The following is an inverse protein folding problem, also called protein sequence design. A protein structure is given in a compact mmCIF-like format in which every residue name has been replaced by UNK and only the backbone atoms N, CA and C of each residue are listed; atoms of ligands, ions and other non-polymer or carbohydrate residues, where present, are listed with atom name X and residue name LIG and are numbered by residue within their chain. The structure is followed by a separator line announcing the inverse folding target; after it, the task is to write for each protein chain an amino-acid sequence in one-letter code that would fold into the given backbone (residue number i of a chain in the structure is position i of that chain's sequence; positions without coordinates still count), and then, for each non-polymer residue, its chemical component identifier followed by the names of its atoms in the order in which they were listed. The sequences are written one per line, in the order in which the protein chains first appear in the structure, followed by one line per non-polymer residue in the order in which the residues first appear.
data_IF_602238920686
#
_entry.id   IF_602238920686
#
_cell.length_a   1.000
_cell.length_b   1.000
_cell.length_c   1.000
_cell.angle_alpha   90.00
_cell.angle_beta   90.00
_cell.angle_gamma   90.00
#
_symmetry.space_group_name_H-M   'P 1'
#
loop_
_entity.id
_entity.type
_entity.pdbx_description
1 polymer ?
#
# COMPACT_ATOMS: atom_id res chain seq x y z
N UNK A 1 13.36 -29.32 0.44
CA UNK A 1 13.60 -27.88 1.09
C UNK A 1 12.48 -27.08 0.41
N UNK A 2 11.56 -26.35 0.87
CA UNK A 2 10.40 -25.62 0.88
C UNK A 2 10.70 -24.50 -0.82
N UNK A 3 9.76 -24.42 -1.14
CA UNK A 3 10.40 -23.16 -2.78
C UNK A 3 10.21 -22.30 -1.83
N UNK A 4 11.27 -20.79 -2.12
CA UNK A 4 11.18 -19.58 -1.56
C UNK A 4 10.15 -18.89 -2.32
N UNK A 5 9.22 -18.04 -1.74
CA UNK A 5 7.86 -16.90 -2.07
C UNK A 5 8.71 -15.83 -2.17
N UNK A 6 8.15 -15.13 -2.70
CA UNK A 6 8.44 -13.74 -2.42
C UNK A 6 7.53 -12.99 -1.46
N UNK A 7 6.92 -13.99 -0.70
CA UNK A 7 6.28 -13.16 0.71
C UNK A 7 7.55 -13.44 1.98
N UNK A 8 8.26 -14.51 1.28
CA UNK A 8 9.85 -14.95 2.00
C UNK A 8 10.86 -13.75 2.27
N UNK A 9 10.85 -13.11 1.18
CA UNK A 9 11.35 -11.89 1.25
C UNK A 9 11.60 -10.41 1.25
N UNK A 10 10.48 -10.43 1.59
CA UNK A 10 10.03 -8.85 2.61
C UNK A 10 10.44 -9.15 3.72
N UNK A 11 11.30 -7.83 4.12
CA UNK A 11 11.59 -7.26 5.07
C UNK A 11 10.42 -7.46 6.44
N UNK A 12 9.12 -6.89 6.44
CA UNK A 12 8.69 -7.61 7.66
C UNK A 12 6.94 -8.33 6.60
N UNK A 13 6.17 -8.72 7.09
CA UNK A 13 4.74 -9.26 6.92
C UNK A 13 3.89 -8.10 7.44
N UNK A 14 2.86 -7.75 6.57
CA UNK A 14 1.58 -7.21 7.56
C UNK A 14 0.98 -8.05 8.56
N UNK A 15 1.20 -9.09 8.66
CA UNK A 15 0.64 -9.85 9.54
C UNK A 15 1.83 -9.46 10.83
N UNK A 16 2.63 -9.38 10.81
CA UNK A 16 3.39 -8.63 11.59
C UNK A 16 4.27 -6.93 12.08
N UNK A 17 2.67 -6.43 11.36
CA UNK A 17 2.51 -5.07 12.12
C UNK A 17 2.05 -5.02 13.12
N UNK A 18 3.23 -4.17 14.01
CA UNK A 18 2.54 -3.43 15.80
C UNK A 18 1.39 -2.43 15.37
N UNK A 19 0.28 -3.39 16.28
CA UNK A 19 -0.83 -2.31 17.07
C UNK A 19 -0.68 -2.31 18.16
N UNK A 20 -0.86 -0.95 18.88
CA UNK A 20 -0.61 -0.57 20.15
C UNK A 20 -2.13 -0.48 20.57
N UNK A 21 -2.67 0.00 21.43
CA UNK A 21 -3.51 0.82 22.21
C UNK A 21 -3.66 2.04 21.79
N UNK A 22 -2.28 2.77 21.30
CA UNK A 22 -2.15 4.30 20.54
C UNK A 22 -2.03 4.41 18.79
N UNK A 23 -2.22 3.46 18.70
CA UNK A 23 -2.57 2.92 16.85
C UNK A 23 -1.38 1.92 16.21
N UNK A 24 -1.36 2.11 15.51
CA UNK A 24 -0.17 1.56 14.13
C UNK A 24 1.05 2.30 14.41
N UNK A 25 2.31 1.10 14.78
CA UNK A 25 3.55 1.21 14.78
C UNK A 25 4.35 2.13 13.36
N UNK A 26 4.50 2.89 13.88
CA UNK A 26 5.17 4.00 12.38
C UNK A 26 6.29 2.96 11.97
N UNK A 27 7.31 2.32 12.85
CA UNK A 27 8.54 1.89 11.81
C UNK A 27 7.66 0.16 11.20
N UNK A 28 7.39 -0.57 11.82
CA UNK A 28 6.90 -2.01 11.55
C UNK A 28 6.41 -1.29 10.33
N UNK A 29 5.20 -0.45 10.30
CA UNK A 29 4.59 -0.45 9.01
C UNK A 29 5.26 0.27 8.14
N UNK A 30 6.09 1.07 8.12
CA UNK A 30 7.04 1.13 6.71
C UNK A 30 7.42 0.29 6.21
N UNK A 31 7.85 -0.36 7.41
CA UNK A 31 8.83 -1.91 6.39
C UNK A 31 7.87 -2.95 6.27
N UNK A 32 6.86 -2.78 6.16
CA UNK A 32 5.77 -3.79 5.68
C UNK A 32 5.19 -2.99 4.47
N UNK A 33 5.37 -1.73 4.21
CA UNK A 33 4.99 -1.07 2.87
C UNK A 33 6.06 -1.12 1.82
N UNK A 34 7.48 -1.27 2.24
CA UNK A 34 8.57 -1.72 1.20
C UNK A 34 8.31 -3.16 0.78
N UNK A 35 7.71 -3.64 0.84
CA UNK A 35 6.66 -5.25 0.34
C UNK A 35 5.94 -4.66 -0.22
N UNK A 36 4.85 -4.09 0.12
CA UNK A 36 3.96 -3.25 -1.21
C UNK A 36 5.03 -2.40 -2.65
N UNK A 37 5.40 -1.69 -2.27
CA UNK A 37 6.51 -1.56 -3.05
C UNK A 37 7.75 -2.17 -4.11
N UNK A 38 7.91 -3.52 -3.70
CA UNK A 38 8.85 -4.51 -4.22
C UNK A 38 7.89 -5.17 -5.01
N UNK A 39 6.85 -5.39 -4.53
CA UNK A 39 5.83 -6.10 -5.29
C UNK A 39 5.61 -5.45 -7.22
N UNK A 40 5.57 -4.35 -7.10
CA UNK A 40 5.34 -3.78 -8.62
C UNK A 40 6.87 -3.89 -9.22
N UNK A 41 7.67 -4.48 -8.87
CA UNK A 41 8.57 -5.04 -9.32
C UNK A 41 8.46 -5.85 -10.37
N UNK A 42 7.00 -6.94 -9.59
CA UNK A 42 6.93 -8.36 -9.83
C UNK A 42 5.87 -7.73 -11.00
N UNK A 43 5.45 -6.91 -11.02
CA UNK A 43 4.04 -6.55 -12.17
C UNK A 43 5.20 -5.96 -13.51
N UNK A 44 6.69 -5.48 -13.39
CA UNK A 44 7.57 -5.77 -14.33
C UNK A 44 7.33 -4.75 -15.44
N UNK A 45 7.09 -4.19 -15.57
CA UNK A 45 7.01 -2.43 -16.30
C UNK A 45 6.77 -1.21 -15.78
N UNK A 46 8.00 -0.80 -16.31
CA UNK A 46 8.61 0.75 -15.61
C UNK A 46 7.36 1.68 -16.06
N UNK A 47 6.59 1.20 -16.33
CA UNK A 47 4.93 2.26 -16.44
C UNK A 47 4.90 2.08 -14.76
N UNK A 48 5.29 1.02 -13.74
CA UNK A 48 4.81 1.67 -12.32
C UNK A 48 5.87 2.07 -11.71
N UNK A 49 6.77 2.59 -12.30
CA UNK A 49 7.88 3.31 -11.44
C UNK A 49 7.50 4.90 -11.30
N UNK A 50 6.67 5.10 -11.79
CA UNK A 50 5.52 6.38 -11.01
C UNK A 50 4.81 6.25 -9.88
N UNK A 51 4.36 5.19 -9.55
CA UNK A 51 3.57 4.44 -8.54
C UNK A 51 4.21 4.10 -7.23
N UNK A 52 5.91 3.22 -7.57
CA UNK A 52 6.89 3.72 -6.74
C UNK A 52 7.39 4.41 -6.20
N UNK A 53 7.56 5.55 -7.07
CA UNK A 53 8.03 6.87 -6.66
C UNK A 53 7.12 7.25 -5.58
N UNK A 54 5.90 7.77 -6.12
CA UNK A 54 5.12 8.27 -5.05
C UNK A 54 4.85 7.80 -3.90
N UNK A 55 4.53 6.05 -3.97
CA UNK A 55 4.51 5.91 -2.46
C UNK A 55 5.81 6.01 -1.90
N UNK A 56 7.24 5.55 -2.46
CA UNK A 56 8.43 5.94 -1.94
C UNK A 56 8.23 7.43 -1.05
N UNK A 57 8.07 8.48 -2.23
CA UNK A 57 8.02 9.60 -1.55
C UNK A 57 6.94 9.90 -0.41
N UNK A 58 6.07 9.62 -0.11
CA UNK A 58 5.04 9.50 1.07
C UNK A 58 5.58 8.76 2.08
N UNK A 59 6.40 7.55 2.30
CA UNK A 59 6.83 6.67 3.06
C UNK A 59 8.07 8.01 3.43
N UNK A 60 9.03 8.38 2.78
CA UNK A 60 10.07 9.31 3.41
C UNK A 60 9.27 10.52 4.27
N UNK A 61 8.30 10.78 3.56
CA UNK A 61 7.27 12.27 4.74
C UNK A 61 6.72 11.85 5.74
N UNK A 62 6.32 10.55 6.21
CA UNK A 62 6.03 9.99 7.06
C UNK A 62 7.51 9.53 8.16
N UNK A 63 8.74 9.23 7.30
CA UNK A 63 9.77 8.71 8.22
C UNK A 63 10.63 10.02 8.99
N UNK A 64 10.81 10.94 7.82
CA UNK A 64 10.82 12.41 8.17
C UNK A 64 10.28 12.55 9.49
N UNK A 65 9.04 12.87 9.38
CA UNK A 65 8.49 12.91 10.80
C UNK A 65 8.76 12.30 12.06
N UNK A 66 8.47 10.87 12.18
CA UNK A 66 8.80 9.94 12.40
C UNK A 66 10.08 10.47 13.40
N UNK A 67 11.51 10.88 12.67
CA UNK A 67 12.76 11.58 12.93
C UNK A 67 12.93 12.21 13.90
N UNK A 68 11.62 13.52 13.73
CA UNK A 68 11.75 14.58 14.30
C UNK A 68 11.55 14.63 16.16
N UNK A 69 10.80 13.29 16.09
CA UNK A 69 10.90 12.75 17.58
C UNK A 69 9.77 11.54 17.71
N UNK A 70 10.97 10.48 17.89
CA UNK A 70 10.30 8.95 17.68
C UNK A 70 9.37 8.71 18.84
N UNK A 71 9.27 9.16 20.02
CA UNK A 71 8.43 8.77 21.05
C UNK A 71 6.91 9.67 21.01
N UNK A 72 7.00 10.93 20.50
CA UNK A 72 5.77 11.57 20.09
C UNK A 72 4.93 11.10 19.24
N UNK A 73 6.28 10.42 18.13
CA UNK A 73 5.29 9.83 16.49
C UNK A 73 5.60 8.59 16.66
N UNK A 74 5.83 7.51 17.47
CA UNK A 74 6.16 6.26 17.47
C UNK A 74 4.90 5.23 17.33
N UNK A 75 3.38 5.79 16.75
CA UNK A 75 2.41 5.29 15.97
C UNK A 75 1.69 6.43 14.85
N UNK A 76 1.58 5.84 14.06
CA UNK A 76 0.75 6.72 12.90
C UNK A 76 -0.37 7.64 13.38
N UNK A 77 -1.33 7.12 14.13
CA UNK A 77 -1.99 7.85 14.32
C UNK A 77 -1.55 9.00 15.45
N UNK A 78 -0.72 9.02 16.28
CA UNK A 78 0.37 10.20 17.27
C UNK A 78 1.02 11.17 16.30
N UNK A 79 1.65 10.51 15.38
CA UNK A 79 2.22 11.07 13.80
C UNK A 79 1.24 12.25 13.78
N UNK A 80 -0.15 12.18 13.03
CA UNK A 80 -0.81 12.81 12.49
C UNK A 80 -1.72 13.74 13.72
N UNK A 81 -2.03 13.67 14.78
CA UNK A 81 -2.36 14.18 15.52
C UNK A 81 -1.66 15.11 16.36
N UNK A 82 0.33 15.21 16.42
CA UNK A 82 0.77 15.89 16.35
C UNK A 82 1.25 17.20 15.38
N UNK A 83 1.00 16.54 14.12
CA UNK A 83 1.04 17.57 13.46
C UNK A 83 0.08 18.22 12.62
N UNK A 84 -1.10 18.20 13.30
CA UNK A 84 -2.36 18.54 13.28
C UNK A 84 -2.60 20.14 13.51
N UNK A 85 -1.91 20.58 14.56
CA UNK A 85 -1.66 22.02 14.90
C UNK A 85 -0.54 22.82 14.28
N UNK A 86 0.11 22.16 13.42
CA UNK A 86 1.22 23.00 12.15
C UNK A 86 0.97 23.57 11.49
N UNK A 87 1.54 24.68 10.44
CA UNK A 87 1.07 25.52 9.59
C UNK A 87 0.84 24.03 8.39
N UNK A 88 2.20 23.29 8.16
CA UNK A 88 1.81 22.70 7.30
C UNK A 88 1.73 20.77 7.96
N UNK A 89 0.89 19.98 7.11
CA UNK A 89 1.02 19.16 7.73
C UNK A 89 1.01 17.44 6.21
N UNK A 90 2.28 17.87 6.63
CA UNK A 90 3.36 16.96 5.46
C UNK A 90 3.49 15.70 5.72
N UNK A 91 3.61 15.16 6.75
CA UNK A 91 3.29 13.85 6.65
C UNK A 91 2.18 12.76 7.20
N UNK A 92 0.93 13.87 6.89
CA UNK A 92 -0.70 13.75 7.52
C UNK A 92 -0.87 13.43 5.84
N UNK A 93 -0.46 14.13 5.11
CA UNK A 93 -0.81 14.42 3.67
C UNK A 93 0.03 13.05 2.69
N UNK A 94 1.56 12.79 3.19
CA UNK A 94 2.11 11.73 2.89
C UNK A 94 1.05 10.32 3.34
N UNK A 95 0.71 10.14 4.67
CA UNK A 95 0.17 8.68 4.58
C UNK A 95 -1.12 9.23 4.31
N UNK A 96 -1.92 10.12 3.88
CA UNK A 96 -2.97 10.17 3.45
C UNK A 96 -3.03 9.68 2.17
N UNK A 97 -2.18 10.04 1.05
CA UNK A 97 -1.99 9.34 -0.12
C UNK A 97 -1.13 7.86 -0.10
N UNK A 98 -0.31 7.50 1.18
CA UNK A 98 0.24 6.64 0.96
C UNK A 98 -1.43 5.32 1.30
N UNK A 99 -1.84 5.60 2.08
CA UNK A 99 -3.13 4.77 2.55
C UNK A 99 -4.13 4.65 1.29
N UNK A 100 -4.16 5.51 0.57
CA UNK A 100 -5.06 5.72 -0.65
C UNK A 100 -4.73 4.49 -1.76
N UNK A 101 -2.85 4.66 -1.69
CA UNK A 101 -1.97 3.76 -2.90
C UNK A 101 -2.34 2.35 -2.27
N UNK A 102 -2.34 2.48 -1.08
CA UNK A 102 -1.98 0.70 -0.15
C UNK A 102 -3.42 -0.06 -0.85
N UNK A 103 -4.22 1.01 -0.32
CA UNK A 103 -5.85 1.14 -0.55
C UNK A 103 -6.42 0.30 -2.02
N UNK A 104 -5.85 1.09 -3.11
CA UNK A 104 -6.20 0.71 -4.48
C UNK A 104 -5.52 -0.65 -4.55
N UNK A 105 -4.14 -0.86 -3.97
CA UNK A 105 -3.38 -2.27 -4.42
C UNK A 105 -4.47 -3.26 -3.43
N UNK A 106 -4.96 -3.00 -2.57
CA UNK A 106 -5.49 -4.10 -1.83
C UNK A 106 -6.82 -4.55 -2.49
N UNK A 107 -7.45 -3.72 -2.91
CA UNK A 107 -8.85 -4.09 -3.82
C UNK A 107 -8.57 -4.60 -5.32
N UNK A 108 -6.90 -4.10 -6.00
CA UNK A 108 -6.31 -4.55 -7.16
C UNK A 108 -6.00 -6.11 -6.66
N UNK A 109 -5.72 -6.69 -5.68
CA UNK A 109 -5.25 -7.64 -5.28
C UNK A 109 -5.65 -8.75 -4.69
N UNK A 110 -6.68 -8.23 -4.66
CA UNK A 110 -8.44 -8.99 -3.30
C UNK A 110 -9.02 -9.34 -5.13
N UNK A 111 -9.64 -8.61 -5.55
CA UNK A 111 -9.84 -8.90 -7.15
C UNK A 111 -9.51 -10.13 -7.93
N UNK A 112 -8.07 -9.65 -7.92
CA UNK A 112 -7.31 -11.00 -8.79
C UNK A 112 -7.06 -12.05 -8.09
N UNK A 113 -6.77 -12.30 -6.84
CA UNK A 113 -7.05 -13.64 -6.23
C UNK A 113 -9.37 -13.91 -6.58
N UNK A 114 -9.75 -13.36 -6.12
CA UNK A 114 -10.90 -13.88 -6.02
C UNK A 114 -11.74 -14.19 -7.70
N UNK A 115 -11.47 -13.30 -8.42
CA UNK A 115 -11.50 -13.83 -10.21
C UNK A 115 -10.57 -14.29 -10.56
N UNK A 116 -10.10 -15.80 -10.56
CA UNK A 116 -9.69 -16.88 -10.86
C UNK A 116 -9.44 -16.36 -12.39
N UNK A 117 -10.29 -15.96 -13.47
CA UNK A 117 -10.14 -16.32 -14.68
C UNK A 117 -9.77 -14.78 -15.19
N UNK A 118 -9.24 -13.99 -14.40
CA UNK A 118 -9.64 -12.05 -14.85
C UNK A 118 -8.03 -12.01 -14.64
N UNK A 119 -7.91 -11.15 -16.12
CA UNK A 119 -6.44 -10.66 -16.25
C UNK A 119 -6.16 -9.39 -15.10
N UNK A 120 -5.21 -9.31 -14.93
CA UNK A 120 -4.42 -8.12 -13.95
C UNK A 120 -4.91 -6.54 -14.36
N UNK A 121 -4.56 -6.57 -15.23
CA UNK A 121 -4.98 -5.24 -15.83
C UNK A 121 -6.31 -5.01 -15.73
N UNK A 122 -7.44 -5.87 -16.18
CA UNK A 122 -8.61 -5.69 -15.70
C UNK A 122 -8.73 -5.66 -13.95
N UNK A 123 -8.34 -6.54 -13.42
CA UNK A 123 -8.49 -5.93 -11.69
C UNK A 123 -8.16 -4.68 -11.59
N UNK A 124 -6.80 -4.42 -11.92
CA UNK A 124 -6.26 -3.25 -11.74
C UNK A 124 -6.99 -1.87 -12.59
N UNK A 125 -7.65 -2.04 -13.43
CA UNK A 125 -8.16 -0.61 -13.73
C UNK A 125 -9.37 -0.83 -13.23
N UNK A 126 -10.13 -1.83 -12.87
CA UNK A 126 -11.71 -2.03 -12.08
C UNK A 126 -11.74 -0.93 -10.21
N UNK A 127 -9.89 -1.89 -9.83
CA UNK A 127 -9.97 -1.08 -8.63
C UNK A 127 -9.60 0.47 -8.70
N UNK A 128 -8.90 1.18 -9.26
CA UNK A 128 -8.60 2.14 -9.77
C UNK A 128 -9.31 2.87 -10.04
N UNK A 129 -10.67 2.63 -10.33
CA UNK A 129 -11.92 2.93 -10.84
C UNK A 129 -12.45 3.55 -9.52
N UNK A 130 -12.24 2.82 -8.55
CA UNK A 130 -13.69 2.77 -7.14
C UNK A 130 -12.28 3.50 -6.17
N UNK A 131 -11.03 3.50 -6.03
CA UNK A 131 -9.95 4.07 -5.31
C UNK A 131 -9.48 5.33 -5.86
N UNK A 132 -8.28 5.23 -6.24
CA UNK A 132 -7.19 6.48 -6.52
C UNK A 132 -7.92 7.29 -7.99
N UNK A 133 -9.01 7.29 -8.72
CA UNK A 133 -9.56 7.74 -10.09
C UNK A 133 -10.05 9.36 -9.09
N UNK A 134 -10.78 8.96 -8.25
CA UNK A 134 -11.70 10.32 -7.40
C UNK A 134 -10.62 11.41 -7.47
N UNK A 135 -9.16 10.98 -6.57
CA UNK A 135 -8.53 11.86 -6.34
C UNK A 135 -7.68 12.07 -7.22
N UNK A 136 -7.38 11.72 -8.19
CA UNK A 136 -6.23 12.38 -9.11
C UNK A 136 -6.96 13.09 -10.34
N UNK A 137 -5.64 14.31 -10.20
CA UNK A 137 -6.55 15.05 -12.00
C UNK A 137 -6.35 14.62 -13.17
N UNK A 138 -7.00 15.44 -13.93
CA UNK A 138 -7.20 14.89 -15.75
C UNK A 138 -5.85 14.81 -16.10
N UNK A 139 -4.80 15.35 -15.74
CA UNK A 139 -2.92 15.44 -16.10
C UNK A 139 -2.73 13.32 -15.36
N UNK A 140 -2.74 13.33 -14.16
CA UNK A 140 -2.52 12.10 -13.62
C UNK A 140 -3.44 11.01 -14.16
N UNK A 141 -4.39 11.31 -14.26
CA UNK A 141 -5.32 9.78 -14.75
C UNK A 141 -4.65 9.14 -15.81
N UNK A 142 -4.31 9.51 -16.90
CA UNK A 142 -3.53 8.54 -17.94
C UNK A 142 -2.56 7.97 -17.87
N UNK A 143 -1.87 7.99 -17.42
CA UNK A 143 -0.44 7.75 -16.74
C UNK A 143 -0.74 6.60 -15.98
N UNK A 144 -1.94 6.49 -14.78
CA UNK A 144 -2.31 5.42 -14.22
C UNK A 144 -2.84 4.27 -15.12
N UNK A 145 -3.59 5.01 -15.86
CA UNK A 145 -4.26 4.39 -17.00
C UNK A 145 -2.89 3.51 -18.08
N UNK A 146 -2.29 4.04 -18.31
CA UNK A 146 -1.43 3.31 -18.78
C UNK A 146 -0.53 2.04 -18.05
N UNK A 147 -0.04 2.60 -16.69
CA UNK A 147 0.11 1.16 -15.56
C UNK A 147 -0.74 0.48 -15.43
N UNK A 148 -1.99 0.75 -15.64
CA UNK A 148 -2.65 -0.70 -15.14
C UNK A 148 -2.50 -1.87 -16.87
N UNK A 149 -2.53 -0.88 -17.91
CA UNK A 149 -2.66 -1.56 -19.09
C UNK A 149 -1.40 -2.19 -19.38
N UNK A 150 -0.25 -2.37 -18.43
CA UNK A 150 1.16 -2.65 -18.68
C UNK A 150 1.13 -3.86 -17.57
N UNK A 151 0.19 -4.15 -16.97
CA UNK A 151 0.17 -5.10 -15.80
C UNK A 151 0.73 -6.28 -16.99
N UNK A 152 1.54 -7.60 -16.27
CA UNK A 152 1.62 -8.68 -16.64
C UNK A 152 0.66 -9.42 -17.32
N UNK A 153 0.41 -10.48 -17.56
CA UNK A 153 -0.55 -11.83 -17.45
C UNK A 153 -0.18 -12.34 -16.00
N UNK A 154 -1.58 -12.46 -16.01
CA UNK A 154 -2.08 -13.36 -14.40
C UNK A 154 -0.83 -14.30 -14.35
N UNK A 155 -0.39 -15.18 -15.17
CA UNK A 155 0.29 -16.43 -14.81
C UNK A 155 1.27 -16.22 -14.76
N UNK A 156 2.21 -15.21 -15.53
CA UNK A 156 3.34 -14.60 -14.97
C UNK A 156 3.49 -14.08 -13.53
N UNK A 157 2.40 -13.26 -13.73
CA UNK A 157 2.39 -13.02 -12.00
C UNK A 157 2.78 -13.93 -11.13
N UNK A 158 1.76 -15.04 -11.38
CA UNK A 158 1.73 -15.84 -9.88
C UNK A 158 2.98 -16.87 -9.95
N UNK A 159 3.60 -16.61 -10.76
CA UNK A 159 4.84 -17.81 -11.37
C UNK A 159 6.00 -16.92 -10.78
N UNK A 160 5.82 -15.85 -10.69
CA UNK A 160 6.68 -14.87 -10.28
C UNK A 160 6.68 -14.69 -8.17
N UNK A 161 5.30 -15.08 -7.89
CA UNK A 161 5.23 -15.00 -6.58
C UNK A 161 5.97 -16.30 -6.16
N UNK A 162 6.32 -17.32 -6.63
CA UNK A 162 6.94 -18.59 -6.65
C UNK A 162 6.39 -19.81 -6.78
N UNK A 163 7.26 -20.74 -7.12
CA UNK A 163 6.52 -21.84 -7.87
C UNK A 163 5.73 -22.72 -7.04
N UNK A 164 5.60 -22.78 -5.83
CA UNK A 164 4.48 -23.55 -4.98
C UNK A 164 3.31 -22.57 -4.61
N UNK A 165 2.37 -22.84 -5.77
CA UNK A 165 1.19 -22.42 -5.42
C UNK A 165 0.52 -22.20 -4.61
N UNK A 166 0.19 -23.80 -4.12
CA UNK A 166 -0.72 -23.65 -2.96
C UNK A 166 -0.10 -22.71 -1.73
N UNK A 167 1.39 -22.66 -1.54
CA UNK A 167 1.79 -22.10 -0.12
C UNK A 167 1.72 -19.97 -1.11
N UNK A 168 1.71 -20.13 -2.03
CA UNK A 168 1.99 -18.85 -2.50
C UNK A 168 0.22 -18.18 -2.21
N UNK A 169 -0.49 -19.25 -2.53
CA UNK A 169 -1.76 -18.85 -2.11
C UNK A 169 -2.20 -18.42 -0.34
N UNK A 170 -1.68 -19.44 -0.29
CA UNK A 170 -1.75 -19.01 1.56
C UNK A 170 -0.84 -17.99 2.36
N UNK A 171 -0.01 -17.57 1.80
CA UNK A 171 0.97 -16.48 2.44
C UNK A 171 0.75 -14.62 1.56
N UNK A 172 0.00 -15.10 0.38
CA UNK A 172 -1.05 -14.02 -0.06
C UNK A 172 -1.65 -13.96 0.31
N UNK A 173 -3.02 -14.68 0.79
CA UNK A 173 -3.99 -14.44 1.45
C UNK A 173 -3.87 -14.34 3.19
N UNK A 174 -2.95 -14.52 4.29
CA UNK A 174 -2.71 -13.97 5.27
C UNK A 174 -1.91 -12.19 5.14
N UNK A 175 -1.13 -12.14 4.11
CA UNK A 175 -0.72 -10.62 3.99
C UNK A 175 -1.62 -9.80 3.20
N UNK A 176 -2.48 -10.00 2.55
CA UNK A 176 -3.57 -9.28 2.26
C UNK A 176 -4.59 -8.97 3.26
N UNK A 177 -4.70 -9.82 3.76
CA UNK A 177 -6.13 -9.87 4.48
C UNK A 177 -5.47 -8.74 5.17
N UNK A 178 -4.14 -8.80 6.23
CA UNK A 178 -3.28 -7.97 6.97
C UNK A 178 -3.57 -6.52 6.62
N UNK A 179 -3.03 -6.66 5.18
CA UNK A 179 -2.96 -5.12 4.62
C UNK A 179 -4.36 -4.26 4.60
N UNK A 180 -5.45 -5.08 4.70
CA UNK A 180 -7.02 -4.77 4.15
C UNK A 180 -7.42 -4.10 5.58
N UNK A 181 -7.04 -4.50 6.72
CA UNK A 181 -7.18 -4.17 8.24
C UNK A 181 -6.62 -2.99 8.86
N UNK A 182 -5.38 -3.11 7.86
CA UNK A 182 -4.49 -1.58 8.45
C UNK A 182 -4.95 -0.33 7.39
N UNK A 183 -5.45 -0.85 6.24
CA UNK A 183 -5.86 -0.14 5.45
C UNK A 183 -7.35 0.46 6.18
N UNK A 184 -8.21 -0.32 6.60
CA UNK A 184 -9.46 -0.12 7.03
C UNK A 184 -9.10 0.78 8.70
N UNK A 185 -8.42 0.67 9.29
CA UNK A 185 -7.97 1.60 10.76
C UNK A 185 -7.66 2.44 10.24
N UNK A 186 -7.10 2.73 9.46
CA UNK A 186 -6.67 4.03 8.86
C UNK A 186 -7.11 5.36 8.05
N UNK A 187 -8.95 4.52 7.34
CA UNK A 187 -9.52 4.86 6.72
C UNK A 187 -10.95 5.24 7.84
N UNK A 188 -10.69 4.43 8.74
CA UNK A 188 -11.50 4.73 9.61
C UNK A 188 -11.16 5.87 10.56
N UNK A 189 -9.67 6.06 10.96
CA UNK A 189 -9.22 7.38 11.58
C UNK A 189 -9.20 8.60 10.54
N UNK A 190 -8.71 8.86 9.64
CA UNK A 190 -8.90 9.70 9.16
C UNK A 190 -10.57 10.15 9.16
N UNK A 191 -11.00 9.42 8.63
CA UNK A 191 -12.68 10.07 8.35
C UNK A 191 -12.76 10.61 9.80
N UNK A 192 -13.16 9.29 10.70
CA UNK A 192 -13.31 10.10 12.17
C UNK A 192 -12.61 11.70 12.62
N UNK A 193 -11.36 11.35 12.40
CA UNK A 193 -10.41 13.31 13.09
C UNK A 193 -10.54 13.77 11.75
N UNK A 194 -11.05 13.65 10.43
CA UNK A 194 -11.07 14.81 9.72
C UNK A 194 -9.77 15.34 9.04
N UNK A 195 -8.88 14.37 8.67
CA UNK A 195 -7.50 14.01 8.74
C UNK A 195 -7.50 14.36 7.29
N UNK A 196 -8.33 14.41 6.41
CA UNK A 196 -8.46 14.41 4.84
C UNK A 196 -8.70 15.37 4.12
N UNK A 197 -9.14 16.84 5.29
CA UNK A 197 -8.91 17.98 4.77
C UNK A 197 -8.20 18.38 5.40
N UNK A 198 -7.85 20.11 4.70
CA UNK A 198 -7.11 20.81 4.74
C UNK A 198 -5.42 21.05 4.19
N UNK A 199 -5.56 20.47 3.06
CA UNK A 199 -4.31 20.33 2.24
C UNK A 199 -4.57 21.19 0.80
#
# INVERSE_FOLDING_TARGET
MTSVTYFDTITRDFCDVIITEDGIDTVTFLEAVEGVITLFNMLGSSAFNVVQKDMTGNVNKIRARYETDRIKNNTLENLVINEQKEKKRIATEGLLWLKRGLEFTSVALRRSINQTTEELSVSFTNAYGVTLKPFHSYLVRPVFTLAMKACPYRVEFFKKLGDDQARVNEQYECWLSALERIVDKLNCFYEQGGHDKGF
#
